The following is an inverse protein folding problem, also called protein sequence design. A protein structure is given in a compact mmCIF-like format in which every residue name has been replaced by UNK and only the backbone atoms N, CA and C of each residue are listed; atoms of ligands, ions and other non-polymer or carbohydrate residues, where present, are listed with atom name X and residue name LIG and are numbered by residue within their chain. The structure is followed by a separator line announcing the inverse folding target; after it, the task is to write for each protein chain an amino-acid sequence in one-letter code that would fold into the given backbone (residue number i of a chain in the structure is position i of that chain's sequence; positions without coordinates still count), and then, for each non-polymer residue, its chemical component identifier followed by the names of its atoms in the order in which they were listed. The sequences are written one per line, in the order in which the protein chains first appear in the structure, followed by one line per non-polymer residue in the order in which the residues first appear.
data_IF_288707813867
#
_entry.id   IF_288707813867
#
_cell.length_a   1.000
_cell.length_b   1.000
_cell.length_c   1.000
_cell.angle_alpha   90.00
_cell.angle_beta   90.00
_cell.angle_gamma   90.00
#
_symmetry.space_group_name_H-M   'P 1'
#
loop_
_entity.id
_entity.type
_entity.pdbx_description
1 polymer ?
#
# COMPACT_ATOMS: atom_id res chain seq x y z
N UNK A 1 -4.65 0.32 -24.17
CA UNK A 1 -4.25 1.98 -24.21
C UNK A 1 -5.75 2.06 -24.08
N UNK A 2 -5.59 3.67 -23.47
CA UNK A 2 -6.94 4.03 -23.08
C UNK A 2 -6.45 5.27 -22.84
N UNK A 3 -7.35 5.97 -24.38
CA UNK A 3 -6.94 7.37 -24.76
C UNK A 3 -5.73 7.68 -24.88
N UNK A 4 -4.76 6.80 -25.98
CA UNK A 4 -3.08 7.18 -26.09
C UNK A 4 -2.18 6.52 -24.60
N UNK A 5 -3.25 6.37 -23.59
CA UNK A 5 -1.88 6.02 -21.91
C UNK A 5 -2.33 4.64 -21.93
N UNK A 6 -1.14 4.15 -21.29
CA UNK A 6 -0.84 2.48 -20.95
C UNK A 6 -1.25 2.39 -19.67
N UNK A 7 -2.40 1.87 -19.82
CA UNK A 7 -3.33 1.76 -18.47
C UNK A 7 -3.64 -0.37 -18.52
N UNK A 8 -3.13 -0.67 -16.87
CA UNK A 8 -3.03 -1.91 -16.71
C UNK A 8 -4.70 -2.29 -15.20
N UNK A 9 -5.31 -3.68 -15.98
CA UNK A 9 -6.30 -3.78 -15.23
C UNK A 9 -6.10 -4.73 -14.38
N UNK A 10 -5.71 -4.83 -13.13
CA UNK A 10 -5.18 -5.67 -11.83
C UNK A 10 -6.38 -6.33 -11.41
N UNK A 11 -6.86 -7.99 -11.67
CA UNK A 11 -7.45 -8.49 -10.63
C UNK A 11 -7.17 -8.44 -9.19
N UNK A 12 -8.32 -8.59 -8.58
CA UNK A 12 -8.16 -8.54 -7.11
C UNK A 12 -7.85 -9.82 -6.27
N UNK A 13 -6.69 -10.19 -6.28
CA UNK A 13 -6.55 -11.78 -6.40
C UNK A 13 -6.68 -12.29 -4.56
N UNK A 14 -6.04 -11.15 -4.08
CA UNK A 14 -5.77 -11.75 -2.18
C UNK A 14 -6.91 -10.65 -1.81
N UNK A 15 -6.63 -11.64 -0.49
CA UNK A 15 -7.69 -10.53 0.45
C UNK A 15 -7.32 -9.34 0.88
N UNK A 16 -6.35 -9.51 0.88
CA UNK A 16 -5.40 -7.65 0.98
C UNK A 16 -6.14 -7.14 0.04
N UNK A 17 -5.90 -7.11 -0.95
CA UNK A 17 -6.22 -6.33 -1.73
C UNK A 17 -7.38 -6.09 -1.97
N UNK A 18 -8.68 -7.07 -1.95
CA UNK A 18 -10.22 -6.73 -1.53
C UNK A 18 -10.33 -6.58 -0.64
N UNK A 19 -9.88 -6.18 0.33
CA UNK A 19 -9.85 -5.39 2.30
C UNK A 19 -9.65 -3.83 1.55
N UNK A 20 -8.42 -3.60 0.58
CA UNK A 20 -8.09 -2.65 0.22
C UNK A 20 -9.12 -1.81 -0.86
N UNK A 21 -9.89 -2.35 -1.66
CA UNK A 21 -10.71 -2.31 -2.59
C UNK A 21 -12.32 -1.29 -2.02
N UNK A 22 -12.59 -2.25 -1.06
CA UNK A 22 -13.44 -2.46 0.04
C UNK A 22 -13.46 -0.69 0.76
N UNK A 23 -12.14 -0.83 1.09
CA UNK A 23 -11.75 0.56 2.08
C UNK A 23 -11.09 1.80 1.67
N UNK A 24 -11.30 1.75 -0.13
CA UNK A 24 -10.83 2.63 -0.42
C UNK A 24 -11.11 4.02 -0.27
N UNK A 25 -10.77 5.07 -0.62
CA UNK A 25 -11.63 6.71 -0.16
C UNK A 25 -11.39 7.73 -1.25
N UNK A 26 -12.63 8.25 -1.27
CA UNK A 26 -12.87 9.44 -2.39
C UNK A 26 -11.71 10.43 -2.24
N UNK A 27 -10.66 10.89 -3.62
CA UNK A 27 -10.30 11.81 -3.23
C UNK A 27 -10.41 12.68 -4.67
N UNK A 28 -10.36 14.03 -4.46
CA UNK A 28 -10.50 14.77 -5.38
C UNK A 28 -9.25 14.86 -6.67
N UNK A 29 -9.21 14.50 -7.87
CA UNK A 29 -7.99 15.43 -8.27
C UNK A 29 -8.75 15.73 -9.92
N UNK A 30 -7.83 16.84 -9.82
CA UNK A 30 -8.25 17.89 -10.81
C UNK A 30 -9.65 18.43 -11.01
N UNK A 31 -10.73 18.35 -9.91
CA UNK A 31 -12.06 18.52 -10.12
C UNK A 31 -12.77 17.00 -9.93
N UNK A 32 -12.25 16.28 -10.61
CA UNK A 32 -12.69 14.49 -10.82
C UNK A 32 -11.97 13.96 -9.54
N UNK A 33 -13.61 13.27 -8.58
CA UNK A 33 -13.63 12.31 -7.40
C UNK A 33 -12.90 11.14 -8.22
N UNK A 34 -12.21 10.51 -7.35
CA UNK A 34 -11.51 9.24 -7.57
C UNK A 34 -11.35 8.18 -6.52
N UNK A 35 -12.01 7.66 -6.52
CA UNK A 35 -11.77 6.08 -5.19
C UNK A 35 -10.55 5.72 -5.04
N UNK A 36 -9.40 5.87 -4.72
CA UNK A 36 -7.89 5.38 -4.63
C UNK A 36 -8.01 4.53 -3.19
N UNK A 37 -6.81 3.63 -3.08
CA UNK A 37 -6.53 3.06 -1.83
C UNK A 37 -5.78 3.72 -1.11
N UNK A 38 -6.22 3.39 0.50
CA UNK A 38 -4.89 4.43 1.59
C UNK A 38 -3.71 3.93 1.44
N UNK A 39 -3.24 4.80 1.85
CA UNK A 39 -1.80 4.66 2.09
C UNK A 39 -1.60 3.57 2.71
N UNK A 40 -2.35 3.36 3.99
CA UNK A 40 -1.60 1.73 4.81
C UNK A 40 -2.27 0.67 4.13
N UNK A 41 -2.74 0.17 3.26
CA UNK A 41 -2.88 -0.67 2.34
C UNK A 41 -1.98 -0.83 0.74
N UNK A 42 -1.60 0.39 0.23
CA UNK A 42 -0.90 0.30 -0.59
C UNK A 42 0.65 -0.30 0.13
N UNK A 43 0.80 0.51 1.49
CA UNK A 43 2.20 0.05 2.24
C UNK A 43 2.17 -1.95 2.84
N UNK A 44 0.94 -2.46 2.57
CA UNK A 44 0.90 -3.59 3.41
C UNK A 44 1.19 -4.03 1.90
N UNK A 45 0.31 -3.99 0.47
CA UNK A 45 0.23 -4.68 -0.09
C UNK A 45 2.12 -4.63 -1.48
N UNK A 46 2.89 -3.68 -0.95
CA UNK A 46 3.76 -3.26 -1.65
C UNK A 46 4.75 -4.13 -0.24
N UNK A 47 3.93 -4.62 1.12
CA UNK A 47 5.08 -5.51 1.72
C UNK A 47 5.24 -6.66 1.20
N UNK A 48 3.67 -7.35 1.07
CA UNK A 48 3.41 -8.74 0.32
C UNK A 48 4.22 -8.86 -0.09
N UNK A 49 4.18 -8.07 -1.70
CA UNK A 49 5.00 -8.00 -3.12
C UNK A 49 6.62 -8.07 -2.83
N UNK A 50 7.15 -7.70 -1.89
CA UNK A 50 8.59 -7.57 -1.25
C UNK A 50 9.65 -7.23 -2.44
N UNK A 51 9.23 -6.72 -3.67
CA UNK A 51 10.37 -5.85 -4.45
C UNK A 51 11.11 -5.02 -3.92
N UNK A 52 12.02 -4.83 -4.37
CA UNK A 52 13.23 -3.99 -3.77
C UNK A 52 12.57 -2.55 -4.25
N UNK A 53 12.35 -2.15 -4.94
CA UNK A 53 11.11 -1.12 -5.36
C UNK A 53 10.17 -0.45 -4.45
N UNK A 54 9.63 -1.67 -3.70
CA UNK A 54 8.25 -1.37 -3.31
C UNK A 54 8.94 -1.06 -1.25
N UNK A 55 9.85 -1.49 -1.27
CA UNK A 55 10.17 -1.47 -0.12
C UNK A 55 10.54 0.49 0.27
N UNK A 56 11.57 1.02 -0.63
CA UNK A 56 11.35 2.25 -1.10
C UNK A 56 9.82 3.27 -0.68
N UNK A 57 9.01 2.97 -1.82
CA UNK A 57 7.93 2.92 -1.57
C UNK A 57 7.04 3.29 0.05
N UNK A 58 7.31 2.24 0.84
CA UNK A 58 6.79 1.86 1.69
C UNK A 58 7.44 2.83 2.63
N UNK A 59 9.08 3.40 2.66
CA UNK A 59 9.42 3.83 3.62
C UNK A 59 9.16 5.71 3.27
N UNK A 60 8.58 5.73 1.84
CA UNK A 60 8.80 7.08 1.84
C UNK A 60 6.65 7.47 2.18
N UNK A 61 6.27 6.66 2.25
CA UNK A 61 4.90 7.02 2.64
C UNK A 61 4.92 7.41 4.18
N UNK A 62 5.85 6.12 4.91
CA UNK A 62 6.30 7.11 6.62
C UNK A 62 7.40 8.51 6.80
N UNK A 63 8.05 8.40 5.58
CA UNK A 63 8.40 9.62 5.83
C UNK A 63 7.87 10.82 5.56
N UNK A 64 6.93 10.86 4.83
CA UNK A 64 6.00 11.74 4.54
C UNK A 64 4.70 12.38 5.00
N UNK A 65 4.82 11.43 6.51
CA UNK A 65 3.78 11.30 7.77
C UNK A 65 2.07 10.29 6.97
N UNK A 66 1.96 10.49 5.64
CA UNK A 66 1.06 9.91 4.90
C UNK A 66 0.45 8.31 5.38
N UNK A 67 0.87 8.17 6.46
CA UNK A 67 0.23 6.98 6.78
C UNK A 67 0.49 6.53 8.58
N UNK A 68 -0.61 6.13 9.01
CA UNK A 68 -0.65 5.99 10.30
C UNK A 68 -0.58 4.33 10.98
N UNK A 69 0.78 4.13 11.31
CA UNK A 69 1.80 3.21 11.61
C UNK A 69 0.51 2.41 12.55
N UNK A 70 -0.31 2.40 13.32
CA UNK A 70 -0.70 1.79 14.06
C UNK A 70 -2.02 0.63 12.90
N UNK A 71 -2.69 1.88 12.41
CA UNK A 71 -3.42 1.19 11.36
C UNK A 71 -3.05 0.46 10.01
N UNK A 72 -1.83 0.85 10.05
CA UNK A 72 -1.11 -0.30 9.40
C UNK A 72 -0.44 -2.15 9.55
N UNK A 73 -0.28 -1.70 11.02
CA UNK A 73 0.03 -2.48 11.72
C UNK A 73 -1.11 -3.24 12.13
N UNK A 74 -1.86 -3.30 12.22
CA UNK A 74 -3.49 -4.01 12.09
C UNK A 74 -3.54 -4.65 10.96
N UNK A 75 -3.61 -3.90 9.94
CA UNK A 75 -3.87 -4.49 8.20
C UNK A 75 -2.74 -5.95 8.21
N UNK A 76 -1.47 -5.18 8.29
CA UNK A 76 -0.80 -6.37 8.28
C UNK A 76 -0.67 -7.60 9.09
N UNK A 77 -1.39 -7.30 10.68
CA UNK A 77 -1.49 -8.51 11.69
C UNK A 77 -2.83 -9.48 11.07
N UNK A 78 -4.27 -8.56 10.42
CA UNK A 78 -4.90 -9.65 9.81
C UNK A 78 -4.27 -10.61 8.78
N UNK A 79 -3.40 -9.82 7.74
CA UNK A 79 -3.00 -10.53 6.38
C UNK A 79 -1.61 -11.36 6.80
N UNK A 80 -1.37 -11.40 8.22
CA UNK A 80 0.09 -12.57 8.62
C UNK A 80 1.09 -11.75 7.95
N UNK A 81 1.33 -10.97 7.90
CA UNK A 81 2.83 -10.07 6.88
C UNK A 81 3.74 -9.09 8.68
N UNK A 82 3.12 -9.87 9.60
CA UNK A 82 3.91 -9.34 11.03
C UNK A 82 5.06 -9.27 11.18
N UNK A 83 5.61 -10.56 10.10
CA UNK A 83 7.21 -10.86 10.05
C UNK A 83 7.65 -10.34 9.20
N UNK A 84 7.47 -10.01 8.20
CA UNK A 84 7.42 -9.42 6.89
C UNK A 84 8.02 -7.72 7.35
N UNK A 85 7.08 -7.41 8.18
CA UNK A 85 7.48 -5.90 8.75
C UNK A 85 8.44 -6.24 9.75
N UNK A 86 8.80 -6.80 10.73
CA UNK A 86 9.80 -6.99 11.35
C UNK A 86 11.08 -6.85 10.61
N UNK A 87 11.07 -7.66 9.68
CA UNK A 87 12.01 -7.73 8.73
C UNK A 87 12.80 -6.47 7.77
N UNK A 88 11.50 -5.70 7.96
CA UNK A 88 11.29 -4.27 7.10
C UNK A 88 12.15 -3.39 8.62
N UNK A 89 11.47 -3.44 9.06
CA UNK A 89 12.08 -2.28 10.55
C UNK A 89 13.77 -2.90 10.98
N UNK A 90 13.74 -3.83 10.90
CA UNK A 90 15.76 -4.31 10.88
C UNK A 90 16.39 -3.74 9.92
N UNK A 91 16.15 -4.08 8.58
CA UNK A 91 16.57 -3.61 7.71
C UNK A 91 16.83 -2.22 7.50
N UNK A 92 15.46 -1.20 7.74
CA UNK A 92 15.61 0.27 7.85
C UNK A 92 16.51 0.28 9.20
N UNK A 93 16.77 0.09 10.35
CA UNK A 93 17.49 0.42 11.62
C UNK A 93 19.01 0.25 11.34
N UNK A 94 19.44 -0.49 10.21
CA UNK A 94 20.49 -0.55 9.68
C UNK A 94 21.17 0.41 8.79
N UNK A 95 21.00 1.43 8.54
CA UNK A 95 20.70 2.39 7.76
C UNK A 95 20.73 3.62 8.47
#
# INVERSE_FOLDING_TARGET
MIAGWPVQFLPAGTALLQEALAAAVEKDVEGTPARVLTAEHIAAIALETGRAKDKARVLQFIEAGAVDLNRLREILAHHGLSSAWQQFERQFREQ
#
